data_IF_539389835082
#
_entry.id   IF_539389835082
#
_cell.length_a   1.000
_cell.length_b   1.000
_cell.length_c   1.000
_cell.angle_alpha   90.00
_cell.angle_beta   90.00
_cell.angle_gamma   90.00
#
_symmetry.space_group_name_H-M   'P 1'
#
loop_
_entity.id
_entity.type
_entity.pdbx_description
1 polymer ?
#
# COMPACT_ATOMS: atom_id res chain seq x y z
N UNK A 1 31.12 -15.58 29.31
CA UNK A 1 29.87 -16.14 28.54
C UNK A 1 28.53 -15.60 28.80
N UNK A 2 28.25 -15.33 30.42
CA UNK A 2 26.63 -15.16 30.47
C UNK A 2 26.48 -13.66 29.59
N UNK A 3 27.70 -12.77 29.63
CA UNK A 3 27.27 -11.24 28.81
C UNK A 3 27.39 -11.74 27.44
N UNK A 4 27.90 -12.50 26.67
CA UNK A 4 28.12 -13.00 25.45
C UNK A 4 26.93 -13.49 24.72
N UNK A 5 25.95 -14.10 25.34
CA UNK A 5 24.94 -14.90 25.33
C UNK A 5 23.62 -14.15 25.44
N UNK A 6 23.80 -13.20 26.41
CA UNK A 6 23.16 -11.99 26.50
C UNK A 6 22.39 -11.11 25.17
N UNK A 7 23.83 -10.55 25.04
CA UNK A 7 24.28 -10.19 23.83
C UNK A 7 23.34 -10.52 22.61
N UNK A 8 24.26 -11.96 22.31
CA UNK A 8 23.36 -12.55 21.10
C UNK A 8 22.45 -12.58 20.95
N UNK A 9 20.98 -13.22 21.87
CA UNK A 9 20.00 -12.84 22.28
C UNK A 9 19.19 -11.52 22.07
N UNK A 10 20.02 -10.25 22.29
CA UNK A 10 19.24 -9.22 21.93
C UNK A 10 19.54 -8.60 20.61
N UNK A 11 20.59 -9.50 19.93
CA UNK A 11 21.09 -8.74 18.79
C UNK A 11 19.97 -9.44 17.73
N UNK A 12 19.36 -10.76 18.18
CA UNK A 12 18.49 -11.92 17.70
C UNK A 12 17.24 -11.13 17.61
N UNK A 13 16.75 -10.74 18.96
CA UNK A 13 15.48 -9.82 19.05
C UNK A 13 15.31 -9.12 18.04
N UNK A 14 16.32 -8.00 17.74
CA UNK A 14 15.89 -6.80 16.91
C UNK A 14 15.88 -7.42 15.38
N UNK A 15 16.22 -7.97 14.90
CA UNK A 15 16.69 -8.34 13.74
C UNK A 15 15.54 -8.37 12.84
N UNK A 16 14.42 -8.78 13.52
CA UNK A 16 12.75 -8.97 12.97
C UNK A 16 11.52 -7.57 13.43
N UNK A 17 12.05 -6.37 14.20
CA UNK A 17 11.94 -5.03 13.75
C UNK A 17 11.70 -3.97 12.63
N UNK A 18 12.11 -4.71 11.72
CA UNK A 18 11.58 -3.87 10.49
C UNK A 18 10.40 -4.12 10.18
N UNK A 19 9.86 -2.57 10.48
CA UNK A 19 8.86 -2.15 9.98
C UNK A 19 9.14 -1.24 8.99
N UNK A 20 9.06 -1.90 7.57
CA UNK A 20 9.17 -0.66 6.66
C UNK A 20 7.86 -0.36 6.07
N UNK A 21 7.40 0.45 5.65
CA UNK A 21 6.32 1.30 4.83
C UNK A 21 7.23 1.40 3.70
N UNK A 22 6.44 0.41 2.09
CA UNK A 22 6.43 1.16 1.06
C UNK A 22 5.56 2.19 0.55
N UNK A 23 6.22 3.49 0.44
CA UNK A 23 5.42 4.44 -0.54
C UNK A 23 5.85 4.59 -1.65
N UNK A 24 4.86 4.56 -3.03
CA UNK A 24 4.94 4.43 -4.58
C UNK A 24 4.12 5.91 -4.83
N UNK A 25 5.26 6.61 -5.26
CA UNK A 25 4.81 7.60 -6.25
C UNK A 25 5.14 7.71 -7.64
N UNK A 26 4.23 8.13 -8.53
CA UNK A 26 4.97 7.98 -9.58
C UNK A 26 5.08 9.45 -10.44
N UNK A 27 6.01 9.13 -10.79
CA UNK A 27 6.94 10.66 -11.61
C UNK A 27 6.56 10.71 -12.79
N UNK A 28 5.97 9.86 -13.63
CA UNK A 28 5.85 10.08 -14.92
C UNK A 28 4.64 8.88 -15.48
N UNK A 29 3.51 9.55 -15.87
CA UNK A 29 2.41 9.02 -16.68
C UNK A 29 3.04 8.55 -18.22
N UNK A 30 2.44 7.07 -18.42
CA UNK A 30 2.47 7.16 -19.99
C UNK A 30 1.62 8.23 -20.41
N UNK A 31 1.93 8.49 -21.98
CA UNK A 31 0.87 9.49 -22.44
C UNK A 31 -0.08 8.44 -23.40
N UNK A 32 0.17 7.32 -23.69
CA UNK A 32 -0.98 6.88 -24.75
C UNK A 32 -1.61 5.70 -23.53
N UNK A 33 -1.82 6.38 -22.49
CA UNK A 33 -2.62 5.75 -20.89
C UNK A 33 -4.15 5.85 -21.52
N UNK A 34 -4.88 4.59 -21.36
CA UNK A 34 -6.28 4.40 -22.09
C UNK A 34 -7.83 5.05 -21.19
N UNK A 35 -8.05 5.81 -21.67
CA UNK A 35 -9.08 7.05 -20.40
C UNK A 35 -10.20 5.84 -19.59
N UNK A 36 -10.60 5.98 -18.55
CA UNK A 36 -11.12 5.44 -18.31
C UNK A 36 -12.27 6.51 -17.07
N UNK A 37 -13.39 5.66 -16.51
CA UNK A 37 -13.74 5.93 -15.52
C UNK A 37 -14.53 5.58 -14.24
N UNK A 38 -14.47 5.60 -13.13
CA UNK A 38 -14.72 4.58 -12.19
C UNK A 38 -16.17 5.00 -11.73
N UNK A 39 -17.11 4.31 -11.47
CA UNK A 39 -18.37 4.81 -11.07
C UNK A 39 -18.30 4.83 -9.34
N UNK A 40 -19.08 5.09 -8.76
CA UNK A 40 -19.68 5.45 -7.34
C UNK A 40 -20.08 3.91 -7.19
N UNK A 41 -19.49 3.14 -5.85
CA UNK A 41 -20.04 1.83 -5.37
C UNK A 41 -21.18 2.21 -4.45
N UNK A 42 -22.16 1.54 -4.65
CA UNK A 42 -23.31 1.30 -3.32
C UNK A 42 -22.92 0.34 -2.36
N UNK A 43 -22.76 0.70 -1.03
CA UNK A 43 -22.06 0.26 -0.42
C UNK A 43 -22.96 -0.03 0.59
N UNK A 44 -23.34 -2.10 0.95
CA UNK A 44 -24.54 -2.44 1.99
C UNK A 44 -23.58 -2.87 2.97
N UNK A 45 -24.24 -2.88 4.12
CA UNK A 45 -23.86 -3.29 5.17
C UNK A 45 -23.70 -2.36 6.50
N UNK A 46 -23.53 -2.76 7.54
CA UNK A 46 -23.44 -1.82 8.88
C UNK A 46 -21.48 -1.85 8.77
N UNK A 47 -21.23 -0.46 8.73
CA UNK A 47 -19.44 0.39 8.47
C UNK A 47 -19.33 0.45 7.34
N UNK A 48 -20.26 0.46 6.04
CA UNK A 48 -20.11 0.64 4.74
C UNK A 48 -19.49 2.14 4.56
N UNK A 49 -19.67 3.49 5.39
CA UNK A 49 -19.30 4.46 5.13
C UNK A 49 -17.96 5.36 5.11
N UNK A 50 -16.95 4.70 5.58
CA UNK A 50 -15.23 5.03 5.66
C UNK A 50 -14.65 4.85 4.96
N UNK A 51 -14.71 4.16 3.36
CA UNK A 51 -13.86 4.23 2.58
C UNK A 51 -14.55 3.97 0.98
N UNK A 52 -13.80 5.47 0.15
CA UNK A 52 -14.61 5.74 -1.13
C UNK A 52 -13.88 4.40 -2.01
N UNK A 53 -14.56 3.16 -2.43
CA UNK A 53 -14.40 1.99 -3.50
C UNK A 53 -13.79 2.91 -4.93
N UNK A 54 -14.66 3.68 -4.86
CA UNK A 54 -14.47 3.92 -6.21
C UNK A 54 -12.91 4.82 -6.48
N UNK A 55 -12.48 5.15 -5.61
CA UNK A 55 -11.38 6.19 -5.80
C UNK A 55 -10.17 5.44 -5.16
N UNK A 56 -9.92 4.20 -4.71
CA UNK A 56 -9.18 3.14 -4.38
C UNK A 56 -8.79 2.07 -5.70
N UNK A 57 -10.55 2.29 -6.78
CA UNK A 57 -10.02 1.25 -7.94
C UNK A 57 -9.49 2.39 -8.76
N UNK A 58 -9.41 3.51 -8.70
CA UNK A 58 -9.13 4.68 -10.11
C UNK A 58 -7.90 4.50 -9.96
N UNK A 59 -7.70 4.99 -8.29
CA UNK A 59 -5.59 5.27 -8.14
C UNK A 59 -5.12 3.94 -8.40
N UNK A 60 -5.69 2.42 -8.76
CA UNK A 60 -4.71 1.47 -8.83
C UNK A 60 -4.55 1.62 -10.28
N UNK A 61 -5.55 1.69 -11.33
CA UNK A 61 -5.98 1.92 -12.70
C UNK A 61 -4.70 2.38 -12.94
N UNK A 62 -4.78 4.00 -12.69
CA UNK A 62 -3.94 5.39 -12.77
C UNK A 62 -2.64 4.87 -12.92
N UNK A 63 -2.27 3.96 -11.48
CA UNK A 63 -0.80 3.56 -10.68
C UNK A 63 -0.10 2.19 -12.15
N UNK A 64 -1.50 1.73 -12.83
CA UNK A 64 -0.93 0.86 -13.66
C UNK A 64 -0.12 1.41 -15.28
N UNK A 65 -0.08 2.24 -15.20
CA UNK A 65 0.08 3.22 -16.02
C UNK A 65 -0.64 3.33 -17.61
N UNK A 66 -1.44 2.21 -17.10
CA UNK A 66 -2.18 1.46 -18.67
C UNK A 66 -3.37 2.46 -18.94
N UNK A 67 -4.16 3.06 -17.56
CA UNK A 67 -4.98 3.68 -17.63
C UNK A 67 -4.97 5.23 -17.30
N UNK A 68 -5.96 6.47 -17.56
CA UNK A 68 -5.56 7.90 -16.99
C UNK A 68 -7.53 8.52 -17.18
#
# INVERSE_FOLDING_TARGET
>A
MKLIKLFIAFVVLNLGAAQAVLEVTVVKKDANAFPIIVSHFELVGKGAQDKDISKIIQANLERSGRFN
#
